data_IF_589024090703
#
_entry.id   IF_589024090703
#
_cell.length_a   1.000
_cell.length_b   1.000
_cell.length_c   1.000
_cell.angle_alpha   90.00
_cell.angle_beta   90.00
_cell.angle_gamma   90.00
#
_symmetry.space_group_name_H-M   'P 1'
#
loop_
_entity.id
_entity.type
_entity.pdbx_description
1 polymer ?
#
# COMPACT_ATOMS: atom_id res chain seq x y z
N UNK A 1 -22.91 48.17 -69.02
CA UNK A 1 -21.87 48.71 -68.09
C UNK A 1 -21.13 47.69 -67.12
N UNK A 2 -20.49 47.36 -67.16
CA UNK A 2 -19.81 46.11 -65.89
C UNK A 2 -20.17 46.99 -64.62
N UNK A 3 -20.43 45.75 -63.74
CA UNK A 3 -19.65 45.25 -62.65
C UNK A 3 -19.78 44.17 -61.85
N UNK A 4 -18.91 43.37 -61.83
CA UNK A 4 -18.76 42.07 -61.05
C UNK A 4 -19.14 42.44 -59.61
N UNK A 5 -19.83 41.39 -58.84
CA UNK A 5 -19.60 41.60 -57.66
C UNK A 5 -19.70 39.64 -57.01
N UNK A 6 -18.12 39.25 -56.61
CA UNK A 6 -18.36 37.93 -56.08
C UNK A 6 -19.30 37.76 -54.50
N UNK A 7 -20.33 37.07 -54.76
CA UNK A 7 -20.77 36.39 -53.44
C UNK A 7 -19.62 35.27 -52.95
N UNK A 8 -19.07 35.77 -51.59
CA UNK A 8 -18.34 35.33 -50.50
C UNK A 8 -19.06 34.22 -49.87
N UNK A 9 -18.84 32.80 -50.36
CA UNK A 9 -19.84 32.15 -48.86
C UNK A 9 -18.69 31.61 -47.56
N UNK A 10 -19.02 32.80 -46.25
CA UNK A 10 -19.37 32.46 -45.58
C UNK A 10 -19.33 31.23 -44.54
N UNK A 11 -18.55 29.67 -44.43
CA UNK A 11 -18.93 28.68 -44.02
C UNK A 11 -18.44 29.00 -42.52
N UNK A 12 -19.33 29.05 -41.26
CA UNK A 12 -19.18 28.98 -40.14
C UNK A 12 -18.90 27.73 -39.75
N UNK A 13 -17.79 27.36 -39.33
CA UNK A 13 -17.37 26.15 -38.91
C UNK A 13 -17.79 26.47 -37.12
N UNK A 14 -18.65 25.63 -36.72
CA UNK A 14 -18.81 25.34 -35.43
C UNK A 14 -18.26 24.45 -34.94
N UNK A 15 -17.27 25.23 -34.18
CA UNK A 15 -16.03 23.57 -33.35
C UNK A 15 -16.76 23.21 -32.11
N UNK A 16 -17.54 22.21 -31.91
CA UNK A 16 -17.83 21.27 -31.03
C UNK A 16 -16.61 21.02 -30.21
N UNK A 17 -16.41 21.77 -29.42
CA UNK A 17 -15.75 21.80 -28.03
C UNK A 17 -16.30 19.98 -27.48
N UNK A 18 -15.81 19.13 -27.91
CA UNK A 18 -15.76 18.05 -27.10
C UNK A 18 -14.76 17.86 -26.31
N UNK A 19 -15.56 18.94 -25.18
CA UNK A 19 -14.77 18.38 -23.62
C UNK A 19 -14.66 16.76 -23.57
N UNK A 20 -13.03 16.61 -24.14
CA UNK A 20 -13.01 15.25 -23.38
C UNK A 20 -13.12 14.96 -21.86
N UNK A 21 -13.55 14.62 -21.77
CA UNK A 21 -13.92 14.31 -19.92
C UNK A 21 -12.90 13.93 -19.96
N UNK A 22 -11.44 14.27 -19.14
CA UNK A 22 -10.22 13.85 -18.74
C UNK A 22 -10.59 12.30 -18.42
N UNK A 23 -10.17 11.51 -18.47
CA UNK A 23 -9.48 9.78 -18.33
C UNK A 23 -9.06 10.12 -16.69
N UNK A 24 -10.10 10.31 -15.52
CA UNK A 24 -9.35 10.71 -14.28
C UNK A 24 -7.99 9.46 -13.95
N UNK A 25 -6.73 10.94 -13.89
CA UNK A 25 -5.58 9.97 -13.86
C UNK A 25 -5.64 8.99 -12.62
N UNK A 26 -6.16 7.89 -12.87
CA UNK A 26 -6.00 6.81 -11.33
C UNK A 26 -4.12 6.83 -10.68
N UNK A 27 -3.93 7.45 -9.70
CA UNK A 27 -2.36 7.57 -9.00
C UNK A 27 -2.65 6.41 -8.24
N UNK A 28 -1.43 5.66 -8.37
CA UNK A 28 -0.91 4.49 -7.45
C UNK A 28 0.13 4.97 -6.43
N UNK A 29 0.69 5.21 -5.51
CA UNK A 29 1.13 5.50 -4.68
C UNK A 29 1.84 4.34 -3.80
N UNK A 30 3.12 4.49 -3.48
CA UNK A 30 3.55 3.69 -2.18
C UNK A 30 4.62 4.69 -1.06
N UNK A 31 3.56 4.13 0.10
CA UNK A 31 4.45 5.21 1.33
C UNK A 31 5.87 4.91 1.71
N UNK A 32 6.65 5.68 1.68
CA UNK A 32 7.95 5.36 1.94
C UNK A 32 8.59 5.96 3.58
N UNK A 33 9.22 5.22 4.32
CA UNK A 33 9.93 5.17 5.42
C UNK A 33 10.95 5.95 5.05
N UNK A 34 11.25 7.83 5.82
CA UNK A 34 12.08 8.31 5.34
C UNK A 34 12.86 8.32 6.77
N UNK A 35 13.50 6.80 6.81
CA UNK A 35 14.07 6.32 8.33
C UNK A 35 15.84 6.02 8.19
N UNK A 36 16.05 6.44 6.93
CA UNK A 36 17.76 6.25 6.61
C UNK A 36 17.99 5.94 5.25
N UNK A 37 18.64 6.67 4.61
CA UNK A 37 19.03 5.86 3.07
C UNK A 37 20.41 6.62 3.26
N UNK A 38 22.04 5.34 3.22
CA UNK A 38 22.95 5.64 2.98
C UNK A 38 23.48 6.39 1.74
N UNK A 39 22.95 6.04 0.35
CA UNK A 39 23.35 6.82 -0.78
C UNK A 39 22.41 6.95 -1.88
N UNK A 40 22.91 7.73 -2.90
CA UNK A 40 21.76 7.37 -3.97
C UNK A 40 21.72 6.15 -4.66
N UNK A 41 22.22 5.08 -4.85
CA UNK A 41 22.37 3.82 -5.26
C UNK A 41 21.27 3.30 -4.72
N UNK A 42 20.99 3.11 -2.83
CA UNK A 42 20.06 2.38 -2.70
C UNK A 42 18.74 3.30 -3.35
N UNK A 43 18.74 4.51 -2.95
CA UNK A 43 17.72 5.39 -4.04
C UNK A 43 16.91 5.06 -5.16
N UNK A 44 18.15 4.60 -6.38
CA UNK A 44 17.98 4.19 -6.98
C UNK A 44 16.99 3.09 -7.34
N UNK A 45 17.56 2.06 -6.26
CA UNK A 45 17.40 0.77 -6.49
C UNK A 45 15.82 0.51 -6.25
N UNK A 46 15.43 1.22 -5.04
CA UNK A 46 14.22 1.45 -4.60
C UNK A 46 12.78 2.34 -5.49
N UNK A 47 13.41 3.41 -6.36
CA UNK A 47 12.46 4.15 -6.95
C UNK A 47 12.38 2.83 -8.95
N UNK A 48 13.97 2.23 -8.95
CA UNK A 48 13.30 1.73 -10.57
C UNK A 48 12.48 0.37 -10.37
N UNK A 49 12.92 -0.14 -8.68
CA UNK A 49 11.81 -1.46 -8.41
C UNK A 49 10.43 -0.94 -8.35
N UNK A 50 10.21 0.31 -7.92
CA UNK A 50 8.79 0.56 -7.43
C UNK A 50 8.08 0.90 -8.84
N UNK A 51 8.96 1.92 -9.48
CA UNK A 51 8.19 2.23 -10.99
C UNK A 51 8.28 0.63 -11.97
N UNK A 52 9.22 -0.39 -11.47
CA UNK A 52 9.01 -1.56 -12.63
C UNK A 52 7.34 -2.39 -11.87
N UNK A 53 7.12 -1.91 -10.69
CA UNK A 53 5.92 -2.76 -9.82
C UNK A 53 4.65 -1.73 -10.38
N UNK A 54 4.63 -0.03 -11.01
CA UNK A 54 3.98 0.34 -12.08
C UNK A 54 3.02 1.53 -10.82
N UNK A 55 4.13 1.57 -9.46
CA UNK A 55 4.25 2.77 -8.66
C UNK A 55 4.18 4.42 -9.59
N UNK A 56 3.59 4.95 -8.93
CA UNK A 56 3.46 6.56 -9.83
C UNK A 56 4.30 7.36 -9.14
N UNK A 57 4.50 7.31 -7.79
CA UNK A 57 5.27 8.23 -7.21
C UNK A 57 5.36 7.62 -5.18
N UNK A 58 6.44 7.83 -4.76
CA UNK A 58 6.88 7.71 -3.28
C UNK A 58 5.89 8.91 -2.55
N UNK A 59 5.23 8.24 -1.41
CA UNK A 59 4.80 9.30 -0.62
C UNK A 59 5.91 9.27 0.34
N UNK A 60 6.73 10.40 0.77
CA UNK A 60 7.53 10.23 1.86
C UNK A 60 7.43 10.67 3.25
N UNK A 61 7.26 9.70 4.02
CA UNK A 61 7.08 10.08 5.12
C UNK A 61 7.60 10.69 5.36
N UNK A 62 7.66 12.17 6.32
CA UNK A 62 8.58 13.09 6.46
C UNK A 62 7.92 13.07 8.38
N UNK A 63 9.48 12.78 8.70
CA UNK A 63 9.23 12.42 10.02
C UNK A 63 10.30 13.51 11.17
N UNK A 64 11.43 13.86 10.19
CA UNK A 64 12.30 14.77 10.40
C UNK A 64 12.71 16.21 9.49
N UNK A 65 13.15 16.57 9.84
CA UNK A 65 13.37 18.12 9.12
C UNK A 65 14.67 18.58 8.84
N UNK A 66 14.99 18.33 10.07
CA UNK A 66 16.49 19.15 10.62
C UNK A 66 17.63 18.23 10.71
N UNK A 67 17.47 17.06 10.61
CA UNK A 67 19.11 16.23 10.83
C UNK A 67 19.49 15.59 9.41
N UNK A 68 20.78 15.50 9.22
CA UNK A 68 21.37 15.07 7.88
C UNK A 68 20.95 13.73 7.18
N UNK A 69 20.79 13.01 8.55
CA UNK A 69 20.08 11.83 7.99
C UNK A 69 18.97 11.52 7.44
N UNK A 70 18.00 12.72 7.63
CA UNK A 70 16.54 12.57 7.11
C UNK A 70 16.42 13.56 6.16
N UNK A 71 17.38 14.58 5.93
CA UNK A 71 16.87 15.44 5.26
C UNK A 71 18.43 15.39 3.95
N UNK A 72 19.25 13.96 3.98
CA UNK A 72 20.29 13.50 2.84
C UNK A 72 19.21 12.28 2.28
N UNK A 73 18.54 11.73 2.84
CA UNK A 73 17.63 11.10 2.36
C UNK A 73 16.74 11.41 1.59
N UNK A 74 15.85 12.20 1.50
CA UNK A 74 15.20 13.02 0.82
C UNK A 74 15.55 13.47 -0.31
N UNK A 75 17.04 14.02 -0.53
CA UNK A 75 17.88 14.33 -1.54
C UNK A 75 18.26 13.72 -2.06
N UNK A 76 18.63 12.39 -1.93
CA UNK A 76 18.93 10.85 -2.79
C UNK A 76 17.56 10.42 -3.42
N UNK A 77 16.35 10.51 -2.37
CA UNK A 77 15.20 10.06 -2.94
C UNK A 77 14.76 10.81 -4.21
N UNK A 78 15.03 12.52 -4.53
CA UNK A 78 14.99 13.70 -5.04
C UNK A 78 16.06 13.19 -6.48
N UNK A 79 17.05 13.18 -6.17
CA UNK A 79 17.88 12.87 -7.24
C UNK A 79 17.50 11.36 -8.13
N UNK A 80 17.43 10.63 -7.36
CA UNK A 80 17.29 9.16 -7.72
C UNK A 80 15.70 9.24 -8.93
N UNK A 81 14.91 9.75 -8.24
CA UNK A 81 13.97 10.02 -9.38
C UNK A 81 13.90 10.75 -10.39
N UNK A 82 14.68 11.65 -10.42
CA UNK A 82 15.15 12.81 -11.51
C UNK A 82 16.02 11.79 -12.48
N UNK A 83 16.77 10.90 -11.84
CA UNK A 83 17.51 10.35 -12.85
C UNK A 83 16.33 9.13 -13.40
N UNK A 84 15.58 8.59 -13.44
CA UNK A 84 14.88 7.09 -13.48
C UNK A 84 12.96 7.75 -14.47
N UNK A 85 12.89 8.95 -14.42
CA UNK A 85 11.49 9.76 -14.19
C UNK A 85 10.07 9.42 -13.60
N UNK A 86 10.41 9.21 -12.18
CA UNK A 86 9.94 8.68 -11.39
C UNK A 86 9.40 10.10 -10.62
N UNK A 87 8.08 9.96 -9.53
CA UNK A 87 7.57 11.01 -8.91
C UNK A 87 7.54 10.62 -7.14
N UNK A 88 7.54 12.00 -6.68
CA UNK A 88 8.10 11.87 -4.93
C UNK A 88 6.58 12.80 -4.67
N UNK A 89 6.14 13.18 -3.72
CA UNK A 89 5.17 13.78 -2.87
C UNK A 89 5.57 13.58 -1.30
N UNK A 90 5.61 14.65 -0.36
CA UNK A 90 5.50 14.52 1.14
C UNK A 90 4.21 13.99 1.51
N UNK A 91 3.89 13.19 2.50
CA UNK A 91 3.73 12.77 2.88
C UNK A 91 3.91 13.39 4.85
N UNK A 92 3.35 13.90 5.22
CA UNK A 92 3.77 14.67 6.83
C UNK A 92 3.33 13.98 7.78
N UNK A 93 4.07 13.50 8.72
CA UNK A 93 4.09 12.39 9.56
C UNK A 93 3.73 13.53 11.30
N UNK A 94 2.32 13.35 11.29
CA UNK A 94 2.12 14.19 12.39
C UNK A 94 1.96 13.88 13.48
N UNK A 95 2.40 12.32 13.60
CA UNK A 95 2.56 11.80 15.13
C UNK A 95 3.59 12.24 15.99
N UNK A 96 4.92 12.55 15.08
CA UNK A 96 5.64 13.17 15.84
C UNK A 96 5.56 14.88 16.17
N UNK A 97 4.49 15.32 15.15
CA UNK A 97 4.59 16.88 15.77
C UNK A 97 4.11 17.05 17.41
N UNK A 98 3.14 15.75 18.25
CA UNK A 98 2.35 15.44 19.10
C UNK A 98 1.70 16.71 19.50
N UNK A 99 0.40 17.06 18.46
CA UNK A 99 -0.49 18.35 18.28
C UNK A 99 0.02 19.81 18.06
N UNK A 100 1.98 20.00 17.85
CA UNK A 100 2.17 20.98 17.36
C UNK A 100 1.97 21.74 16.00
N UNK A 101 2.16 22.79 15.73
CA UNK A 101 1.74 23.58 14.36
C UNK A 101 2.30 22.67 13.52
N UNK A 102 1.82 22.30 12.40
CA UNK A 102 2.51 21.82 11.18
C UNK A 102 3.34 22.91 10.25
N UNK A 103 3.35 23.93 10.34
CA UNK A 103 4.40 24.78 9.87
C UNK A 103 5.74 24.62 10.19
N UNK A 104 6.39 23.82 10.67
CA UNK A 104 7.74 23.19 10.84
C UNK A 104 7.98 22.35 9.32
N UNK A 105 7.40 22.35 8.77
CA UNK A 105 7.25 21.24 7.35
C UNK A 105 7.24 21.92 6.47
N UNK A 106 6.75 23.25 6.52
CA UNK A 106 6.81 24.23 5.05
C UNK A 106 8.36 24.54 4.93
N UNK A 107 9.29 24.76 5.25
CA UNK A 107 10.60 24.55 4.42
C UNK A 107 11.29 23.42 3.70
N UNK A 108 10.83 22.57 4.30
CA UNK A 108 10.94 21.23 3.33
C UNK A 108 10.05 21.18 2.15
N UNK A 109 9.09 21.64 2.35
CA UNK A 109 7.82 21.73 1.15
C UNK A 109 8.43 22.49 0.06
N UNK A 110 8.57 23.81 0.75
CA UNK A 110 8.68 25.46 -0.08
C UNK A 110 9.97 24.61 -1.14
N UNK A 111 11.26 24.02 -0.15
CA UNK A 111 12.33 23.13 -1.20
C UNK A 111 12.36 22.60 -2.47
N UNK A 112 10.78 21.73 -2.29
CA UNK A 112 10.93 20.61 -3.19
C UNK A 112 9.69 20.35 -3.77
N UNK A 113 8.56 21.42 -3.71
CA UNK A 113 7.92 20.98 -4.06
C UNK A 113 7.40 21.77 -5.67
N UNK A 114 8.15 23.14 -5.78
CA UNK A 114 8.28 23.30 -7.17
C UNK A 114 9.05 22.66 -7.93
N UNK A 115 10.05 21.29 -7.76
CA UNK A 115 10.78 20.32 -8.85
C UNK A 115 9.73 19.11 -9.63
N UNK A 116 10.53 19.14 -10.83
CA UNK A 116 9.94 18.44 -11.76
C UNK A 116 9.55 16.88 -11.72
N UNK A 117 10.27 16.46 -10.70
CA UNK A 117 9.68 15.35 -10.26
C UNK A 117 9.18 15.30 -8.98
N UNK A 118 7.97 16.57 -8.40
CA UNK A 118 7.40 16.21 -7.44
C UNK A 118 6.04 15.72 -8.31
N UNK A 119 5.54 15.16 -7.75
CA UNK A 119 3.94 14.15 -8.47
C UNK A 119 2.64 15.66 -8.26
N UNK A 120 2.09 15.64 -9.10
CA UNK A 120 1.36 17.33 -9.37
C UNK A 120 0.11 16.88 -10.14
N UNK A 121 -0.75 16.91 -9.10
CA UNK A 121 -2.64 16.00 -9.41
C UNK A 121 -3.20 17.56 -10.03
N UNK A 122 -3.57 17.67 -11.67
CA UNK A 122 -4.37 19.02 -11.88
C UNK A 122 -3.07 20.11 -11.66
N UNK A 123 -1.76 19.57 -12.23
CA UNK A 123 -0.88 21.21 -11.66
C UNK A 123 -0.56 20.98 -10.08
N UNK A 124 -1.29 20.81 -9.51
CA UNK A 124 -1.01 21.55 -7.94
C UNK A 124 -0.06 20.37 -7.09
N UNK A 125 0.96 20.67 -6.77
CA UNK A 125 1.96 19.86 -5.95
C UNK A 125 0.69 19.18 -4.72
N UNK A 126 0.95 17.88 -4.80
CA UNK A 126 0.34 16.31 -3.90
C UNK A 126 0.89 16.58 -2.49
N UNK A 127 0.15 16.92 -2.00
CA UNK A 127 0.47 16.49 -0.12
C UNK A 127 -0.65 15.62 0.47
N UNK A 128 -0.24 14.37 1.35
CA UNK A 128 -0.63 13.72 2.42
C UNK A 128 0.07 13.78 3.67
N UNK A 129 -1.16 13.47 4.55
CA UNK A 129 -0.14 13.14 5.91
C UNK A 129 -0.60 12.09 6.57
N UNK A 130 0.28 11.66 7.85
CA UNK A 130 0.06 10.29 8.70
C UNK A 130 -0.31 10.58 10.11
N UNK A 131 -1.28 9.84 10.07
CA UNK A 131 -2.04 9.88 11.50
C UNK A 131 -2.52 11.53 11.69
N UNK A 132 -2.85 12.12 10.65
CA UNK A 132 -3.57 13.94 11.05
C UNK A 132 -4.65 13.70 11.80
N UNK A 133 -5.79 12.35 12.21
CA UNK A 133 -6.94 12.63 12.37
C UNK A 133 -6.41 12.76 14.53
N UNK A 134 -5.36 12.54 14.94
CA UNK A 134 -4.52 12.81 16.14
C UNK A 134 -4.45 14.55 16.52
N UNK A 135 -5.05 15.12 15.43
CA UNK A 135 -5.08 16.79 15.66
C UNK A 135 -6.16 17.10 16.60
N UNK A 136 -6.79 17.40 17.51
CA UNK A 136 -7.57 17.98 18.43
C UNK A 136 -8.20 18.82 18.20
N UNK A 137 -8.04 19.99 17.58
CA UNK A 137 -8.07 21.53 17.08
C UNK A 137 -9.73 21.34 16.02
N UNK A 138 -10.24 20.34 15.60
CA UNK A 138 -11.24 20.69 15.28
C UNK A 138 -11.14 20.93 13.47
N UNK A 139 -10.06 20.81 12.81
CA UNK A 139 -10.02 20.98 11.54
C UNK A 139 -8.87 22.38 11.13
N UNK A 140 -8.44 22.87 12.22
CA UNK A 140 -7.91 24.20 11.86
C UNK A 140 -6.60 23.98 11.73
N UNK A 141 -5.64 23.24 12.38
CA UNK A 141 -4.25 22.55 11.89
C UNK A 141 -4.55 22.07 10.48
N UNK A 142 -5.68 21.61 9.28
CA UNK A 142 -5.29 21.63 8.06
C UNK A 142 -5.39 23.27 7.02
N UNK A 143 -6.46 23.82 8.15
CA UNK A 143 -6.72 25.14 7.40
C UNK A 143 -5.05 25.90 6.77
N UNK A 144 -4.07 25.83 8.29
CA UNK A 144 -3.02 26.32 8.78
C UNK A 144 -2.11 25.74 7.56
N UNK A 145 -2.08 24.61 7.52
CA UNK A 145 -0.97 23.83 6.58
C UNK A 145 -1.27 24.23 5.21
N UNK A 146 -2.61 24.55 4.75
CA UNK A 146 -2.89 25.05 3.24
C UNK A 146 -2.54 26.35 3.34
N UNK A 147 -2.96 27.40 4.02
CA UNK A 147 -2.69 28.45 3.91
C UNK A 147 -1.35 28.78 4.21
N UNK A 148 -0.10 28.05 4.82
CA UNK A 148 0.94 27.92 4.73
C UNK A 148 1.64 27.65 3.31
N UNK A 149 1.29 26.53 2.89
CA UNK A 149 1.48 26.03 1.49
C UNK A 149 1.24 27.50 0.59
N UNK A 150 0.23 27.78 0.38
CA UNK A 150 -0.14 29.09 -0.51
C UNK A 150 0.51 30.32 -0.39
N UNK A 151 0.74 30.24 1.28
CA UNK A 151 1.93 31.89 1.28
C UNK A 151 2.97 31.94 1.06
N UNK A 152 3.35 30.39 0.22
CA UNK A 152 5.50 30.25 -0.10
C UNK A 152 4.55 30.18 -2.39
N UNK A 153 3.60 30.50 -2.04
CA UNK A 153 2.89 30.33 -3.86
C UNK A 153 2.73 29.16 -4.00
N UNK A 154 2.55 28.07 -3.59
CA UNK A 154 1.76 26.86 -3.79
C UNK A 154 0.69 26.82 -4.00
N UNK A 155 -0.03 26.39 -4.62
CA UNK A 155 -1.75 25.97 -4.75
C UNK A 155 -1.83 24.23 -4.07
N UNK A 156 -1.91 23.54 -3.34
CA UNK A 156 -1.62 22.24 -2.66
C UNK A 156 -2.57 21.65 -3.46
N UNK A 157 -2.84 20.19 -3.86
CA UNK A 157 -4.42 19.10 -4.02
C UNK A 157 -3.71 18.51 -2.46
N UNK A 158 -4.40 18.66 -1.69
CA UNK A 158 -4.10 17.77 -0.22
C UNK A 158 -4.62 17.10 0.31
N UNK A 159 -4.45 15.72 0.43
CA UNK A 159 -5.67 14.27 0.62
C UNK A 159 -4.98 14.20 1.73
N UNK A 160 -5.64 14.23 3.32
CA UNK A 160 -4.79 14.28 4.60
C UNK A 160 -5.72 12.75 5.17
N UNK A 161 -4.60 11.68 5.89
CA UNK A 161 -5.11 10.60 6.78
C UNK A 161 -5.82 11.31 8.13
N UNK A 162 -6.96 11.06 8.30
CA UNK A 162 -8.19 11.15 9.03
C UNK A 162 -8.04 10.00 9.90
N UNK A 163 -7.64 8.40 9.96
CA UNK A 163 -7.39 7.45 10.48
C UNK A 163 -6.73 7.85 11.59
N UNK A 164 -7.24 7.45 13.10
CA UNK A 164 -7.03 7.75 14.60
C UNK A 164 -5.89 6.31 14.70
N UNK A 165 -4.39 6.82 14.60
CA UNK A 165 -3.96 5.70 15.07
C UNK A 165 -3.66 5.30 16.28
N UNK A 166 -4.62 4.18 16.78
CA UNK A 166 -4.81 3.72 18.10
C UNK A 166 -5.93 2.38 18.39
N UNK A 167 -6.19 2.07 18.71
CA UNK A 167 -7.28 0.71 19.16
C UNK A 167 -8.52 1.07 19.00
N UNK A 168 -9.07 2.67 19.21
CA UNK A 168 -10.25 3.36 18.83
C UNK A 168 -10.51 2.55 17.40
N UNK A 169 -11.58 1.83 18.02
CA UNK A 169 -12.63 1.05 16.80
C UNK A 169 -12.75 2.19 15.74
N UNK A 170 -13.17 1.24 14.35
CA UNK A 170 -13.13 1.72 13.15
C UNK A 170 -14.40 2.59 13.28
N UNK A 171 -15.36 2.75 14.51
CA UNK A 171 -16.19 4.38 14.57
C UNK A 171 -15.69 5.36 14.40
N UNK A 172 -14.54 5.24 14.99
CA UNK A 172 -13.78 6.90 15.15
C UNK A 172 -13.33 7.39 13.86
N UNK A 173 -12.69 6.43 13.04
CA UNK A 173 -12.07 7.23 11.29
C UNK A 173 -13.88 6.81 10.89
N UNK A 174 -14.65 6.07 11.16
CA UNK A 174 -16.07 6.66 10.30
C UNK A 174 -16.67 8.03 10.47
N UNK A 175 -16.75 8.22 11.96
CA UNK A 175 -17.30 9.25 12.11
C UNK A 175 -16.31 10.97 11.72
N UNK A 176 -15.17 10.61 11.56
CA UNK A 176 -14.16 11.65 11.47
C UNK A 176 -14.28 11.74 9.62
N UNK A 177 -13.83 10.43 9.29
CA UNK A 177 -14.29 10.72 7.64
C UNK A 177 -15.85 10.62 7.54
N UNK A 178 -16.75 10.47 8.00
CA UNK A 178 -18.44 10.98 7.61
C UNK A 178 -18.37 12.49 7.79
N UNK A 179 -17.52 13.12 8.92
CA UNK A 179 -17.29 14.78 8.83
C UNK A 179 -16.92 15.67 7.94
N UNK A 180 -16.38 15.03 6.63
CA UNK A 180 -15.74 16.27 5.69
C UNK A 180 -15.76 17.27 5.59
N UNK A 181 -17.28 18.04 5.82
CA UNK A 181 -17.94 19.26 6.37
C UNK A 181 -17.40 19.97 6.35
N UNK A 182 -16.67 19.54 7.64
CA UNK A 182 -15.82 20.39 9.15
C UNK A 182 -14.20 20.85 8.44
N UNK A 183 -14.11 19.80 7.25
CA UNK A 183 -12.44 19.89 6.68
C UNK A 183 -12.43 20.63 5.33
N UNK A 184 -12.74 21.88 5.15
CA UNK A 184 -12.84 22.37 4.03
C UNK A 184 -11.47 22.84 3.32
N UNK A 185 -10.54 22.44 4.09
CA UNK A 185 -9.27 22.27 3.97
C UNK A 185 -8.25 21.57 3.00
N UNK A 186 -9.13 20.13 3.00
CA UNK A 186 -8.21 18.70 2.13
C UNK A 186 -9.53 19.20 0.65
N UNK A 187 -8.59 18.76 -0.59
CA UNK A 187 -9.00 18.04 -1.79
C UNK A 187 -9.40 16.39 -1.51
N UNK A 188 -9.08 15.92 -0.34
CA UNK A 188 -9.40 14.05 -0.42
C UNK A 188 -9.04 13.69 1.09
N UNK A 189 -9.35 12.61 1.28
CA UNK A 189 -9.51 11.93 2.74
C UNK A 189 -8.96 10.41 2.55
N UNK A 190 -8.33 10.01 3.51
CA UNK A 190 -7.87 8.65 3.73
C UNK A 190 -7.98 8.06 5.09
N UNK A 191 -7.98 6.66 5.60
CA UNK A 191 -7.69 6.33 7.01
C UNK A 191 -6.64 5.28 6.65
N UNK A 192 -5.50 5.22 7.39
CA UNK A 192 -4.17 4.78 7.65
C UNK A 192 -4.84 3.00 7.77
N UNK A 193 -6.05 2.98 9.00
CA UNK A 193 -6.33 1.60 9.51
C UNK A 193 -7.30 1.07 8.71
N UNK A 194 -7.92 1.41 7.86
CA UNK A 194 -8.96 0.51 6.96
C UNK A 194 -8.02 -0.43 6.36
N UNK A 195 -6.29 -0.12 6.02
CA UNK A 195 -5.90 -1.33 5.46
C UNK A 195 -6.31 -2.96 5.97
N UNK A 196 -6.11 -3.07 7.54
CA UNK A 196 -6.25 -3.95 8.08
C UNK A 196 -7.27 -4.46 8.95
N UNK A 197 -8.10 -5.76 8.93
CA UNK A 197 -8.82 -5.90 10.35
C UNK A 197 -8.56 -5.44 11.62
N UNK A 198 -9.30 -4.96 12.09
CA UNK A 198 -8.91 -4.59 13.83
C UNK A 198 -8.60 -5.93 14.50
N UNK A 199 -7.55 -5.76 15.65
CA UNK A 199 -6.78 -6.60 16.48
C UNK A 199 -7.90 -7.82 17.36
N UNK A 200 -9.08 -6.83 17.49
CA UNK A 200 -10.24 -7.70 18.22
C UNK A 200 -11.22 -8.34 16.84
N UNK A 201 -11.17 -8.32 15.36
CA UNK A 201 -12.37 -8.62 14.43
C UNK A 201 -12.71 -10.15 14.63
N UNK A 202 -11.40 -11.18 14.97
CA UNK A 202 -11.58 -12.40 14.99
C UNK A 202 -11.68 -13.31 13.88
N UNK A 203 -11.89 -14.29 13.81
CA UNK A 203 -11.46 -15.01 12.40
C UNK A 203 -12.57 -15.01 10.99
N UNK A 204 -13.74 -14.73 11.94
CA UNK A 204 -15.13 -14.55 11.10
C UNK A 204 -15.28 -13.11 10.20
N UNK A 205 -14.60 -12.06 11.09
CA UNK A 205 -14.49 -11.05 10.01
C UNK A 205 -13.86 -11.02 8.81
N UNK A 206 -14.44 -10.82 7.91
CA UNK A 206 -13.96 -10.47 6.47
C UNK A 206 -13.50 -8.76 6.65
N UNK A 207 -12.61 -8.50 6.20
CA UNK A 207 -11.86 -7.32 6.16
C UNK A 207 -12.70 -5.90 5.30
N UNK A 208 -14.00 -5.41 6.64
CA UNK A 208 -14.47 -4.74 5.94
C UNK A 208 -14.28 -3.32 5.37
N UNK A 209 -14.89 -3.62 3.83
CA UNK A 209 -14.74 -2.07 2.99
C UNK A 209 -15.50 -1.15 3.27
N UNK A 210 -16.67 -1.07 4.41
CA UNK A 210 -17.65 -0.41 5.18
C UNK A 210 -16.95 0.70 5.25
N UNK A 211 -16.13 1.06 6.22
CA UNK A 211 -14.91 2.31 6.38
C UNK A 211 -14.98 3.13 5.45
N UNK A 212 -14.28 2.58 4.43
CA UNK A 212 -13.54 2.91 3.11
C UNK A 212 -14.92 3.32 2.42
N UNK A 213 -16.15 2.74 2.40
CA UNK A 213 -17.19 3.01 1.28
C UNK A 213 -17.78 4.55 2.11
N UNK A 214 -17.63 4.46 3.85
CA UNK A 214 -18.34 5.90 4.01
C UNK A 214 -17.25 7.25 3.80
N UNK A 215 -16.18 7.04 3.94
CA UNK A 215 -15.21 7.91 3.36
C UNK A 215 -15.13 8.42 1.98
N UNK A 216 -15.25 8.01 1.06
CA UNK A 216 -15.55 7.34 -0.22
C UNK A 216 -16.86 8.44 -0.89
N UNK A 217 -17.95 7.85 -0.23
CA UNK A 217 -19.11 8.83 -0.14
C UNK A 217 -18.59 10.13 0.23
N UNK A 218 -18.54 10.18 1.43
CA UNK A 218 -18.42 11.13 1.85
C UNK A 218 -17.53 12.40 1.09
N UNK A 219 -16.36 11.86 0.30
CA UNK A 219 -15.62 12.89 -0.31
C UNK A 219 -16.33 13.03 -1.17
N UNK A 220 -17.31 11.90 -2.37
CA UNK A 220 -17.71 12.62 -3.53
C UNK A 220 -18.67 13.39 -3.03
N UNK A 221 -19.46 12.82 -2.02
CA UNK A 221 -20.44 14.22 -1.59
C UNK A 221 -20.29 15.44 -1.37
N UNK A 222 -19.31 16.00 -1.23
CA UNK A 222 -18.47 17.33 -1.58
C UNK A 222 -17.47 17.44 -2.32
N UNK A 223 -17.42 16.19 -3.44
CA UNK A 223 -16.66 17.05 -4.79
C UNK A 223 -14.93 16.57 -4.45
N UNK A 224 -14.40 16.18 -3.51
CA UNK A 224 -13.36 15.26 -3.18
C UNK A 224 -12.88 13.90 -3.47
N UNK A 225 -11.70 13.87 -3.65
CA UNK A 225 -11.27 12.61 -3.73
C UNK A 225 -10.95 11.77 -2.41
N UNK A 226 -10.92 10.28 -3.13
CA UNK A 226 -10.62 9.69 -1.91
C UNK A 226 -9.58 8.98 -2.37
N UNK A 227 -8.46 8.43 -1.19
CA UNK A 227 -7.25 7.43 -1.52
C UNK A 227 -7.25 6.43 -0.39
N UNK A 228 -7.43 5.00 -0.84
CA UNK A 228 -7.41 3.73 -0.64
C UNK A 228 -6.57 3.57 -0.10
N UNK A 229 -6.44 3.22 1.34
CA UNK A 229 -4.70 2.13 1.45
C UNK A 229 -5.18 0.62 1.10
N UNK A 230 -4.17 -0.03 0.27
CA UNK A 230 -4.07 -1.26 -0.12
C UNK A 230 -2.35 -2.02 0.77
N UNK A 231 -2.84 -3.23 1.89
CA UNK A 231 -1.57 -3.67 2.79
C UNK A 231 -2.02 -5.21 2.79
N UNK A 232 -0.85 -5.97 2.91
CA UNK A 232 -0.62 -6.78 3.72
C UNK A 232 -0.90 -7.74 4.69
N UNK A 233 -0.57 -7.64 5.66
CA UNK A 233 -0.46 -7.88 7.12
C UNK A 233 -0.09 -6.84 7.94
N UNK A 234 -0.10 -6.64 9.08
CA UNK A 234 0.76 -5.85 10.28
C UNK A 234 1.36 -6.51 11.40
N UNK A 235 2.65 -6.41 11.58
CA UNK A 235 3.21 -7.03 12.74
C UNK A 235 4.16 -6.43 13.21
N UNK A 236 3.68 -6.00 14.46
CA UNK A 236 4.90 -5.33 15.50
C UNK A 236 5.24 -5.83 16.53
N UNK A 237 6.60 -6.19 16.86
CA UNK A 237 7.13 -6.64 18.28
C UNK A 237 8.09 -5.70 18.89
N UNK A 238 7.77 -4.89 19.56
CA UNK A 238 9.19 -4.23 19.78
C UNK A 238 8.75 -3.58 21.73
N UNK A 239 9.38 -3.59 22.36
CA UNK A 239 9.23 -3.43 24.21
C UNK A 239 9.47 -1.71 24.01
N UNK A 240 7.62 -1.20 24.86
CA UNK A 240 7.79 0.35 25.01
C UNK A 240 7.22 1.14 23.83
N UNK A 241 6.78 0.00 22.50
CA UNK A 241 6.63 1.00 21.11
C UNK A 241 5.66 -0.04 20.63
N UNK A 242 5.26 -0.99 20.77
CA UNK A 242 4.17 -2.30 20.53
C UNK A 242 4.27 -3.46 20.35
N UNK A 243 3.10 -4.23 20.54
CA UNK A 243 3.30 -5.62 20.34
C UNK A 243 1.79 -6.20 20.03
N UNK A 244 1.65 -6.30 18.83
CA UNK A 244 0.59 -6.54 17.56
C UNK A 244 0.71 -7.13 16.55
N UNK A 245 -0.50 -8.37 16.21
CA UNK A 245 -0.84 -8.41 14.49
C UNK A 245 -2.21 -8.33 14.39
N UNK A 246 -1.91 -8.21 13.35
CA UNK A 246 -3.43 -7.83 12.15
C UNK A 246 -2.97 -8.57 11.04
N UNK A 247 -4.37 -9.55 10.88
CA UNK A 247 -4.09 -10.69 10.25
C UNK A 247 -4.10 -10.50 8.78
N UNK A 248 -2.80 -11.24 8.30
CA UNK A 248 -2.54 -11.13 6.71
C UNK A 248 -2.80 -12.40 5.61
N UNK A 249 -3.63 -13.41 6.35
CA UNK A 249 -3.79 -14.72 5.05
C UNK A 249 -4.21 -14.30 4.21
N UNK A 250 -5.59 -13.26 4.01
CA UNK A 250 -5.77 -12.41 2.82
C UNK A 250 -6.45 -11.54 2.55
N UNK A 251 -5.48 -10.84 3.47
CA UNK A 251 -5.73 -9.29 3.85
C UNK A 251 -5.69 -8.82 2.08
N UNK A 252 -4.46 -8.88 1.97
CA UNK A 252 -4.02 -8.06 0.35
C UNK A 252 -4.67 -8.43 -0.83
N UNK A 253 -5.33 -9.27 -1.13
CA UNK A 253 -5.97 -10.19 -2.41
C UNK A 253 -7.56 -9.59 -1.89
N UNK A 254 -8.01 -9.49 -0.49
CA UNK A 254 -9.44 -8.94 -0.38
C UNK A 254 -9.52 -7.45 -0.03
N UNK A 255 -8.24 -6.64 -0.23
CA UNK A 255 -7.67 -5.64 -0.53
C UNK A 255 -8.46 -4.99 -1.87
N UNK A 256 -7.09 -6.02 -2.79
CA UNK A 256 -7.34 -5.77 -3.83
C UNK A 256 -8.63 -5.50 -4.74
N UNK A 257 -9.55 -6.85 -4.26
CA UNK A 257 -10.95 -6.52 -4.93
C UNK A 257 -11.86 -5.82 -4.22
N UNK A 258 -12.04 -5.07 -3.01
CA UNK A 258 -12.57 -3.75 -2.84
C UNK A 258 -12.21 -2.71 -2.95
N UNK A 259 -10.64 -2.68 -3.25
CA UNK A 259 -10.62 -1.61 -4.56
C UNK A 259 -11.24 -1.55 -5.93
N UNK A 260 -10.73 -2.66 -6.58
CA UNK A 260 -11.97 -2.62 -7.71
C UNK A 260 -13.09 -2.70 -7.24
N UNK A 261 -14.02 -2.90 -6.78
CA UNK A 261 -15.45 -2.47 -6.55
C UNK A 261 -15.89 -0.89 -5.85
N UNK A 262 -15.23 -0.62 -5.59
CA UNK A 262 -15.50 1.15 -5.03
C UNK A 262 -14.36 2.16 -5.47
N UNK A 263 -13.50 1.45 -6.67
CA UNK A 263 -12.86 2.17 -8.00
C UNK A 263 -12.66 3.73 -7.10
N UNK A 264 -12.09 4.15 -6.17
CA UNK A 264 -11.45 5.54 -5.66
C UNK A 264 -10.60 6.12 -6.65
N UNK A 265 -9.70 7.27 -6.38
CA UNK A 265 -9.07 7.86 -7.42
C UNK A 265 -7.83 7.32 -7.16
N UNK A 266 -7.35 7.25 -6.24
CA UNK A 266 -5.69 7.06 -5.92
C UNK A 266 -6.01 5.58 -4.84
N UNK A 267 -4.78 5.05 -4.72
CA UNK A 267 -4.38 3.71 -4.14
C UNK A 267 -2.99 4.29 -3.68
N UNK A 268 -3.34 3.86 -2.20
CA UNK A 268 -1.47 3.89 -1.21
C UNK A 268 -1.29 2.54 -1.01
N UNK A 269 -0.35 2.04 -1.00
CA UNK A 269 0.11 0.67 -0.91
C UNK A 269 0.98 0.79 0.78
N UNK A 270 0.83 0.32 1.50
CA UNK A 270 1.26 0.32 2.78
C UNK A 270 1.90 -0.91 2.87
N UNK A 271 3.09 -0.47 2.85
CA UNK A 271 4.36 0.41 2.60
C UNK A 271 5.36 -0.28 1.78
N UNK A 272 6.04 0.45 1.19
CA UNK A 272 7.63 0.15 0.62
C UNK A 272 8.53 -0.37 1.35
N UNK A 273 8.97 0.03 2.42
CA UNK A 273 9.92 -0.20 3.50
C UNK A 273 9.82 -0.06 5.01
N UNK A 274 8.39 0.19 5.44
CA UNK A 274 8.14 -0.10 6.86
C UNK A 274 8.74 -1.65 7.30
N UNK A 275 9.88 -1.79 7.98
CA UNK A 275 10.48 -3.23 8.76
C UNK A 275 9.54 -2.71 9.87
N UNK A 276 9.16 -1.83 10.69
CA UNK A 276 9.18 -1.58 11.66
C UNK A 276 7.91 -2.15 12.54
N UNK A 277 7.01 -2.49 11.05
CA UNK A 277 5.27 -2.69 11.29
C UNK A 277 5.30 -4.09 10.14
N UNK A 278 6.07 -4.35 9.64
CA UNK A 278 6.15 -5.64 8.73
C UNK A 278 5.23 -6.06 7.73
N UNK A 279 4.79 -4.56 7.10
CA UNK A 279 3.85 -4.71 6.13
C UNK A 279 5.09 -4.07 4.87
N UNK A 280 5.87 -3.92 4.75
CA UNK A 280 6.87 -3.55 3.51
C UNK A 280 6.65 -4.44 2.48
N UNK A 281 6.86 -4.14 1.05
CA UNK A 281 6.44 -4.81 0.08
C UNK A 281 8.49 -4.75 -0.77
N UNK A 282 8.94 -3.54 -0.62
CA UNK A 282 10.29 -3.12 -1.45
C UNK A 282 11.21 -3.64 -0.74
N UNK A 283 12.83 -2.61 -0.50
CA UNK A 283 13.73 -3.25 0.38
C UNK A 283 13.79 -2.18 1.34
N UNK A 284 14.60 -3.55 2.91
CA UNK A 284 15.04 -2.80 3.89
C UNK A 284 15.92 -2.76 3.82
N UNK A 285 17.05 -1.37 3.62
CA UNK A 285 18.05 -1.68 4.10
C UNK A 285 18.52 -0.98 5.30
N UNK A 286 19.80 -1.98 5.89
CA UNK A 286 20.30 -2.06 7.21
C UNK A 286 20.56 -0.81 8.22
N UNK A 287 20.57 0.51 7.32
CA UNK A 287 21.26 1.91 8.26
C UNK A 287 19.58 1.99 8.36
N UNK A 288 18.04 1.59 7.61
CA UNK A 288 16.80 2.09 8.49
C UNK A 288 16.54 1.47 9.40
N UNK A 289 17.05 0.24 9.79
CA UNK A 289 16.55 -0.44 11.47
C UNK A 289 17.63 -0.92 12.16
N UNK A 290 18.92 0.31 11.80
CA UNK A 290 20.28 -0.56 12.38
C UNK A 290 20.24 0.34 14.02
N UNK A 291 18.97 1.14 14.24
CA UNK A 291 18.76 1.50 15.91
C UNK A 291 17.66 0.70 16.56
N UNK A 292 17.10 -0.54 15.90
CA UNK A 292 16.31 -1.42 15.97
C UNK A 292 16.41 -2.53 16.56
N UNK A 293 17.13 -3.49 17.57
CA UNK A 293 17.75 -5.36 17.92
C UNK A 293 16.35 -5.35 17.47
N UNK A 294 15.34 -4.94 18.10
CA UNK A 294 13.85 -5.34 17.79
C UNK A 294 13.29 -5.73 16.47
N UNK A 295 13.42 -4.80 16.07
CA UNK A 295 12.96 -5.08 14.20
C UNK A 295 13.80 -5.72 13.59
N UNK A 296 15.33 -6.15 13.73
CA UNK A 296 16.05 -6.61 13.05
C UNK A 296 16.11 -8.15 13.24
N UNK A 297 15.31 -8.89 14.57
CA UNK A 297 15.15 -10.00 14.94
C UNK A 297 13.88 -10.51 13.97
N UNK A 298 12.87 -9.62 13.78
CA UNK A 298 11.75 -10.09 12.74
C UNK A 298 11.94 -9.91 11.58
N UNK A 299 13.20 -9.20 10.79
CA UNK A 299 12.87 -8.72 9.91
C UNK A 299 13.96 -9.28 8.71
N UNK A 300 15.04 -9.91 9.70
CA UNK A 300 16.21 -10.55 8.92
C UNK A 300 15.58 -11.46 8.19
N UNK A 301 16.00 -11.65 7.61
CA UNK A 301 15.88 -13.14 6.22
C UNK A 301 14.25 -12.67 5.83
N UNK A 302 13.33 -11.95 6.22
CA UNK A 302 12.26 -12.04 5.97
C UNK A 302 12.13 -11.22 4.72
N UNK A 303 12.30 -11.66 3.48
CA UNK A 303 12.09 -11.04 2.39
C UNK A 303 10.19 -10.63 1.67
N UNK A 304 10.09 -9.43 1.54
CA UNK A 304 8.82 -9.29 1.26
C UNK A 304 8.35 -9.76 -0.29
N UNK A 305 9.71 -9.16 -0.67
CA UNK A 305 9.20 -9.14 -2.53
C UNK A 305 8.75 -9.52 -3.30
N UNK A 306 8.27 -10.83 -2.88
CA UNK A 306 7.19 -11.91 -2.99
C UNK A 306 5.77 -11.32 -3.62
N UNK A 307 5.79 -10.55 -3.09
CA UNK A 307 4.38 -9.59 -2.73
C UNK A 307 4.11 -9.14 -4.25
N UNK A 308 5.49 -8.08 -4.50
CA UNK A 308 5.27 -7.42 -5.92
C UNK A 308 5.20 -8.51 -6.96
N UNK A 309 4.97 -9.46 -7.38
CA UNK A 309 4.24 -10.40 -8.22
C UNK A 309 2.60 -10.42 -8.11
N UNK A 310 2.05 -10.15 -6.88
CA UNK A 310 0.43 -10.51 -6.67
C UNK A 310 0.41 -8.36 -7.37
N UNK A 311 1.32 -8.07 -6.77
CA UNK A 311 0.39 -6.07 -6.49
C UNK A 311 0.92 -5.85 -7.74
N UNK A 312 1.78 -6.11 -8.94
CA UNK A 312 1.92 -5.51 -10.56
C UNK A 312 0.79 -5.52 -11.26
N UNK A 313 0.13 -7.08 -11.23
CA UNK A 313 -0.83 -6.89 -11.97
C UNK A 313 -1.95 -6.18 -11.73
N UNK A 314 -2.51 -5.98 -10.22
CA UNK A 314 -3.41 -5.56 -9.88
C UNK A 314 -3.47 -3.88 -10.37
N UNK A 315 -1.90 -3.34 -9.90
CA UNK A 315 -1.90 -2.03 -10.15
C UNK A 315 -2.01 -1.70 -11.74
N UNK A 316 -2.34 -2.63 -12.64
CA UNK A 316 -2.76 -2.23 -14.00
C UNK A 316 -3.79 -2.37 -14.20
N UNK A 317 -4.36 -3.35 -13.61
CA UNK A 317 -5.74 -4.09 -13.63
C UNK A 317 -6.64 -2.58 -12.80
N UNK A 318 -5.94 -2.47 -12.17
CA UNK A 318 -6.90 -1.15 -11.70
C UNK A 318 -6.73 0.42 -12.17
N UNK A 319 -5.33 0.81 -13.01
CA UNK A 319 -5.27 1.74 -13.57
C UNK A 319 -6.35 1.59 -14.91
N UNK A 320 -6.60 0.23 -15.28
CA UNK A 320 -7.48 -0.33 -16.43
C UNK A 320 -8.84 -0.27 -16.48
N UNK A 321 -9.06 -0.02 -14.68
CA UNK A 321 -10.87 0.06 -14.41
C UNK A 321 -11.51 -1.05 -14.83
N UNK A 322 -10.17 -2.40 -14.34
CA UNK A 322 -10.39 -3.62 -13.57
C UNK A 322 -12.64 -3.36 -12.59
N UNK A 323 -13.23 -4.87 -12.53
CA UNK A 323 -13.64 -4.60 -11.79
C UNK A 323 -13.75 -5.63 -10.96
N UNK A 324 -13.49 -7.00 -11.68
CA UNK A 324 -13.14 -8.34 -10.59
C UNK A 324 -12.12 -8.67 -10.73
N UNK A 325 -11.70 -10.56 -9.66
CA UNK A 325 -10.63 -10.35 -9.51
C UNK A 325 -9.92 -11.58 -11.55
N UNK A 326 -10.80 -11.51 -11.81
CA UNK A 326 -10.61 -12.35 -13.13
C UNK A 326 -10.32 -11.06 -13.76
N UNK A 327 -10.11 -10.04 -13.84
CA UNK A 327 -9.51 -9.58 -14.58
C UNK A 327 -8.07 -8.68 -14.14
N UNK A 328 -7.51 -9.02 -13.11
CA UNK A 328 -6.46 -9.01 -12.26
C UNK A 328 -5.59 -10.38 -13.46
N UNK A 329 -4.97 -9.78 -14.31
CA UNK A 329 -4.03 -10.86 -15.43
C UNK A 329 -2.72 -10.69 -15.31
N UNK A 330 -1.99 -11.55 -15.53
CA UNK A 330 -0.25 -10.85 -15.40
C UNK A 330 -0.44 -9.99 -17.36
N UNK A 331 0.74 -8.94 -17.64
CA UNK A 331 1.06 -8.62 -18.39
C UNK A 331 1.49 -9.46 -19.25
N UNK A 332 2.54 -10.48 -18.73
CA UNK A 332 3.83 -10.79 -19.61
C UNK A 332 3.12 -12.09 -20.51
N UNK A 333 1.94 -12.87 -20.31
CA UNK A 333 1.42 -13.67 -20.59
C UNK A 333 1.64 -15.19 -19.87
N UNK A 334 2.40 -14.76 -19.03
CA UNK A 334 2.99 -16.20 -17.90
C UNK A 334 1.83 -15.89 -16.51
N UNK A 335 2.08 -17.25 -15.75
CA UNK A 335 1.53 -16.43 -14.35
C UNK A 335 2.57 -16.10 -13.46
N UNK A 336 1.91 -15.30 -12.31
CA UNK A 336 3.04 -14.80 -11.61
C UNK A 336 1.75 -15.31 -10.19
N UNK A 337 2.93 -14.97 -8.77
CA UNK A 337 2.10 -15.05 -8.07
C UNK A 337 3.10 -15.23 -6.61
N UNK A 338 2.66 -15.66 -5.13
CA UNK A 338 3.65 -15.77 -4.61
C UNK A 338 2.34 -16.90 -3.51
N UNK A 339 3.40 -17.31 -2.46
CA UNK A 339 2.61 -18.00 -1.39
C UNK A 339 3.22 -17.16 0.16
N UNK A 340 2.70 -17.35 0.78
CA UNK A 340 3.40 -16.88 2.32
C UNK A 340 2.81 -17.87 3.58
N UNK A 341 3.84 -17.26 4.48
CA UNK A 341 3.17 -18.85 5.66
C UNK A 341 4.09 -18.06 6.94
N UNK A 342 3.71 -18.24 7.62
CA UNK A 342 4.55 -17.83 9.11
C UNK A 342 5.68 -18.36 9.52
N UNK A 343 6.89 -18.36 10.17
CA UNK A 343 7.46 -19.01 10.30
C UNK A 343 6.90 -20.19 11.92
N UNK A 344 6.47 -19.90 12.44
CA UNK A 344 5.91 -20.69 13.78
C UNK A 344 4.35 -21.01 13.69
N UNK A 345 3.56 -22.18 14.18
CA UNK A 345 2.39 -22.69 14.26
C UNK A 345 2.01 -21.24 15.43
N UNK A 346 0.82 -20.88 15.46
CA UNK A 346 -0.20 -19.76 16.13
C UNK A 346 0.28 -20.10 17.44
N UNK A 347 0.30 -21.63 18.09
CA UNK A 347 0.48 -22.20 19.31
C UNK A 347 1.58 -21.97 20.12
N UNK A 348 2.22 -21.87 19.36
CA UNK A 348 4.20 -21.76 19.34
C UNK A 348 4.30 -20.94 21.34
N UNK A 349 5.11 -21.39 21.94
CA UNK A 349 4.83 -20.74 23.45
C UNK A 349 6.06 -19.63 23.13
N UNK A 350 7.16 -19.40 22.79
CA UNK A 350 7.85 -18.38 22.34
C UNK A 350 8.45 -18.54 24.15
N UNK A 351 9.48 -19.47 24.55
CA UNK A 351 9.40 -19.28 26.21
C UNK A 351 10.71 -18.64 26.30
N UNK A 352 11.57 -17.77 25.58
CA UNK A 352 12.42 -17.30 25.55
C UNK A 352 12.03 -15.71 25.21
N UNK A 353 11.09 -15.29 25.45
CA UNK A 353 10.00 -14.16 24.79
C UNK A 353 9.32 -13.26 26.01
N UNK A 354 9.83 -12.22 26.43
CA UNK A 354 9.31 -12.16 27.81
C UNK A 354 8.04 -10.68 27.22
N UNK A 355 8.34 -10.30 25.97
CA UNK A 355 7.05 -9.62 25.19
C UNK A 355 5.73 -10.67 25.28
N UNK A 356 5.86 -11.62 25.09
CA UNK A 356 5.27 -12.60 24.90
C UNK A 356 4.47 -12.79 23.37
N UNK A 357 3.17 -13.61 23.34
CA UNK A 357 2.55 -13.29 22.12
C UNK A 357 1.72 -11.85 21.46
N UNK A 358 2.13 -11.37 20.27
CA UNK A 358 1.64 -10.22 20.06
C UNK A 358 -0.15 -9.86 20.28
N UNK A 359 -0.24 -9.07 20.93
CA UNK A 359 -2.35 -8.89 21.06
C UNK A 359 -2.98 -9.15 19.48
N UNK A 360 -3.87 -9.64 18.99
CA UNK A 360 -4.77 -10.30 18.02
C UNK A 360 -3.86 -11.29 17.50
N UNK A 361 -2.53 -11.91 18.25
CA UNK A 361 -2.48 -13.46 17.73
C UNK A 361 -3.52 -14.51 17.52
N UNK A 362 -4.76 -14.24 18.42
CA UNK A 362 -5.65 -15.09 17.95
C UNK A 362 -6.57 -14.82 17.24
N UNK A 363 -6.92 -14.22 16.07
CA UNK A 363 -7.35 -13.79 14.79
C UNK A 363 -5.92 -14.69 13.92
N UNK A 364 -4.99 -15.24 14.06
CA UNK A 364 -3.91 -15.58 13.31
C UNK A 364 -4.58 -17.32 12.84
N UNK A 365 -4.30 -18.01 11.76
CA UNK A 365 -4.46 -19.04 11.39
C UNK A 365 -3.33 -19.86 10.55
N UNK A 366 -3.69 -21.11 11.46
CA UNK A 366 -1.99 -22.28 10.58
C UNK A 366 -2.33 -22.42 9.69
N UNK A 367 -1.73 -21.45 8.46
CA UNK A 367 -2.35 -21.59 6.81
C UNK A 367 -1.18 -21.33 5.90
N UNK A 368 -1.26 -22.51 4.72
CA UNK A 368 -0.33 -21.82 3.77
C UNK A 368 -1.16 -20.57 2.79
N UNK A 369 -1.22 -20.12 2.92
CA UNK A 369 -1.48 -18.67 1.47
C UNK A 369 -1.25 -18.42 0.50
N UNK A 370 -2.02 -18.24 -0.74
CA UNK A 370 -0.73 -17.96 -1.82
C UNK A 370 -1.62 -16.73 -2.58
N UNK A 371 -1.53 -16.14 -3.73
CA UNK A 371 -2.27 -15.48 -4.41
C UNK A 371 -1.39 -15.48 -5.78
N UNK A 372 -1.85 -16.01 -7.29
CA UNK A 372 -1.23 -16.34 -8.58
C UNK A 372 -2.45 -15.95 -9.69
N UNK A 373 -2.00 -14.97 -10.23
CA UNK A 373 -2.93 -14.48 -11.33
C UNK A 373 -2.34 -15.37 -12.49
N UNK A 374 -3.52 -15.88 -13.27
CA UNK A 374 -3.15 -16.74 -14.21
C UNK A 374 -3.67 -15.75 -15.27
N UNK A 375 -3.15 -16.57 -17.30
CA UNK A 375 -3.73 -15.90 -18.39
C UNK A 375 -4.95 -15.43 -19.03
N UNK A 376 -5.66 -15.23 -19.78
CA UNK A 376 -7.07 -14.81 -19.67
C UNK A 376 -7.50 -16.17 -20.58
N UNK A 377 -6.96 -16.80 -21.19
CA UNK A 377 -6.73 -18.18 -21.73
C UNK A 377 -6.27 -19.66 -20.88
N UNK A 378 -6.08 -19.43 -19.77
CA UNK A 378 -5.61 -20.57 -18.61
C UNK A 378 -6.92 -21.45 -18.58
N UNK A 379 -6.86 -22.72 -18.95
CA UNK A 379 -7.31 -24.05 -18.77
C UNK A 379 -7.04 -24.92 -18.84
N UNK A 380 -7.76 -25.90 -17.48
CA UNK A 380 -7.32 -27.17 -16.63
C UNK A 380 -6.02 -26.98 -15.69
N UNK A 381 -5.76 -25.73 -15.57
CA UNK A 381 -4.72 -25.67 -14.33
C UNK A 381 -5.29 -25.87 -13.25
N UNK A 382 -4.49 -26.46 -12.35
CA UNK A 382 -4.36 -26.99 -11.13
C UNK A 382 -3.70 -26.29 -10.07
N UNK A 383 -4.18 -25.49 -9.02
CA UNK A 383 -3.45 -25.13 -8.07
C UNK A 383 -3.37 -25.93 -6.64
N UNK A 384 -2.15 -26.76 -6.47
CA UNK A 384 -2.06 -27.54 -5.43
C UNK A 384 -0.67 -27.16 -3.96
N UNK A 385 -2.06 -27.29 -3.04
CA UNK A 385 -1.26 -26.79 -1.14
C UNK A 385 -0.85 -27.67 -0.51
N UNK A 386 0.38 -27.84 -0.15
CA UNK A 386 0.88 -28.65 1.04
C UNK A 386 1.74 -28.36 1.88
N UNK A 387 1.90 -28.91 3.05
CA UNK A 387 2.32 -28.77 4.16
C UNK A 387 2.94 -30.24 4.37
N UNK A 388 4.31 -30.20 4.34
CA UNK A 388 5.52 -31.51 5.30
C UNK A 388 4.73 -32.50 4.49
N UNK A 389 4.80 -32.45 2.57
CA UNK A 389 4.50 -33.41 1.88
C UNK A 389 3.57 -33.76 1.65
N UNK A 390 1.99 -33.36 2.92
CA UNK A 390 1.01 -34.06 2.88
C UNK A 390 0.32 -32.92 1.98
N UNK A 391 -0.78 -33.18 0.72
CA UNK A 391 -1.33 -32.41 0.34
C UNK A 391 -2.68 -32.01 0.53
N UNK A 392 -2.69 -31.00 1.16
CA UNK A 392 -3.50 -30.21 2.17
C UNK A 392 -5.20 -29.90 1.12
N UNK A 393 -4.89 -29.46 -0.13
CA UNK A 393 -5.61 -28.91 -1.12
C UNK A 393 -5.14 -29.13 -2.60
N UNK A 394 -6.49 -29.11 -3.88
CA UNK A 394 -6.17 -28.80 -4.57
C UNK A 394 -7.55 -28.05 -5.17
N UNK A 395 -7.38 -27.18 -5.85
CA UNK A 395 -8.35 -26.15 -6.98
C UNK A 395 -8.16 -26.61 -8.22
N UNK A 396 -9.11 -26.09 -8.62
CA UNK A 396 -9.25 -26.00 -10.42
C UNK A 396 -8.90 -24.46 -10.33
N UNK A 397 -7.64 -24.07 -10.82
CA UNK A 397 -7.90 -22.85 -11.13
C UNK A 397 -8.59 -22.01 -11.95
N UNK A 398 -8.77 -20.84 -11.96
CA UNK A 398 -9.28 -19.64 -13.66
C UNK A 398 -8.29 -18.67 -13.10
N UNK A 399 -8.61 -18.34 -14.89
CA UNK A 399 -7.99 -16.52 -15.36
C UNK A 399 -7.97 -15.78 -14.15
N UNK A 400 -7.11 -14.85 -13.77
CA UNK A 400 -7.08 -13.93 -13.12
C UNK A 400 -6.39 -13.94 -11.88
N UNK A 401 -6.91 -13.66 -11.35
CA UNK A 401 -6.94 -13.59 -9.27
C UNK A 401 -7.21 -14.60 -8.74
N UNK A 402 -6.28 -15.75 -8.19
CA UNK A 402 -6.40 -16.80 -7.15
C UNK A 402 -5.97 -16.63 -5.87
N UNK A 403 -6.41 -16.59 -5.06
CA UNK A 403 -6.32 -16.44 -3.34
C UNK A 403 -6.85 -17.23 -2.77
N UNK A 404 -6.17 -18.09 -2.27
CA UNK A 404 -6.99 -18.86 -0.64
C UNK A 404 -5.45 -19.17 0.36
N UNK A 405 -6.58 -18.91 1.69
CA UNK A 405 -5.56 -19.52 3.06
C UNK A 405 -5.57 -20.69 3.70
N UNK A 406 -5.25 -21.77 3.04
CA UNK A 406 -5.26 -23.74 3.27
C UNK A 406 -5.04 -24.10 4.55
N UNK A 407 -5.88 -23.86 5.10
CA UNK A 407 -5.74 -24.35 6.99
C UNK A 407 -5.12 -25.79 6.57
N UNK A 408 -4.77 -26.15 7.95
CA UNK A 408 -3.84 -27.49 7.83
C UNK A 408 -2.28 -27.59 7.74
N UNK A 409 -1.85 -26.34 7.93
CA UNK A 409 -0.40 -25.83 7.89
C UNK A 409 -0.23 -26.41 9.11
N UNK A 410 0.96 -27.71 9.16
CA UNK A 410 1.73 -28.41 10.47
C UNK A 410 3.68 -27.73 10.44
N UNK A 411 4.32 -28.18 11.24
CA UNK A 411 5.53 -27.70 10.74
C UNK A 411 6.05 -28.66 10.07
N UNK A 412 7.39 -28.11 9.56
CA UNK A 412 8.40 -28.56 7.99
C UNK A 412 8.03 -27.29 6.97
N UNK A 413 8.37 -28.03 5.96
CA UNK A 413 8.71 -27.36 4.55
C UNK A 413 6.84 -27.08 4.15
N UNK A 414 6.68 -25.88 3.36
CA UNK A 414 5.49 -25.38 2.92
C UNK A 414 5.52 -25.33 1.27
N UNK A 415 4.39 -25.74 0.43
CA UNK A 415 4.60 -25.49 -0.74
C UNK A 415 2.81 -25.01 -1.77
N UNK A 416 2.88 -24.38 -2.55
CA UNK A 416 2.08 -24.26 -3.46
C UNK A 416 2.83 -24.63 -5.14
N UNK A 417 1.89 -25.49 -5.54
CA UNK A 417 2.14 -25.92 -7.31
C UNK A 417 0.90 -25.65 -8.01
N UNK A 418 1.82 -25.01 -9.18
CA UNK A 418 0.79 -24.96 -10.11
C UNK A 418 0.91 -26.43 -11.27
N UNK A 419 -0.09 -27.15 -11.88
CA UNK A 419 0.14 -28.39 -12.38
C UNK A 419 -0.78 -27.71 -13.45
N UNK A 420 -0.32 -28.09 -15.01
CA UNK A 420 -0.72 -27.91 -16.40
C UNK A 420 -1.93 -29.16 -16.27
N UNK A 421 -2.68 -29.00 -17.17
CA UNK A 421 -3.54 -30.40 -17.74
C UNK A 421 -2.91 -31.56 -17.98
N UNK A 422 -1.80 -31.78 -18.32
CA UNK A 422 -1.10 -32.88 -18.80
C UNK A 422 -0.36 -33.65 -17.77
N UNK A 423 -0.32 -33.23 -16.72
CA UNK A 423 0.12 -33.53 -15.12
C UNK A 423 1.54 -32.52 -14.85
N UNK A 424 2.38 -32.23 -15.58
CA UNK A 424 3.36 -31.35 -15.43
C UNK A 424 3.00 -30.16 -14.40
N UNK A 425 4.34 -29.90 -13.87
CA UNK A 425 4.21 -28.69 -12.86
C UNK A 425 5.05 -27.42 -13.90
N UNK A 426 4.17 -26.20 -13.50
CA UNK A 426 4.69 -25.62 -14.44
C UNK A 426 4.99 -24.62 -13.16
N UNK A 427 5.04 -24.67 -12.56
CA UNK A 427 6.31 -24.07 -11.39
C UNK A 427 5.32 -23.73 -10.04
N UNK A 428 6.36 -23.58 -9.02
CA UNK A 428 5.89 -23.47 -7.36
C UNK A 428 6.61 -22.42 -6.40
N UNK A 429 6.01 -22.08 -5.40
CA UNK A 429 6.52 -21.40 -4.14
C UNK A 429 6.89 -22.86 -3.71
N UNK A 430 8.25 -22.37 -2.71
CA UNK A 430 8.55 -23.52 -2.26
C UNK A 430 9.02 -22.55 -0.79
N UNK A 431 8.79 -23.28 0.56
CA UNK A 431 9.37 -21.97 2.13
C UNK A 431 10.62 -22.24 1.75
N UNK A 432 11.28 -20.77 2.52
CA UNK A 432 12.51 -20.83 2.47
C UNK A 432 12.88 -21.33 3.65
N UNK A 433 12.41 -21.37 4.99
CA UNK A 433 12.09 -21.80 6.28
C UNK A 433 11.27 -22.73 6.60
N UNK A 434 11.93 -23.89 7.01
CA UNK A 434 10.72 -24.96 7.76
C UNK A 434 9.87 -24.08 8.97
N UNK A 435 8.21 -24.10 8.72
CA UNK A 435 7.38 -24.00 10.20
C UNK A 435 8.01 -24.83 11.46
N UNK A 436 8.14 -23.71 12.37
CA UNK A 436 8.42 -24.71 13.79
C UNK A 436 7.34 -24.57 14.35
N UNK A 437 7.15 -25.84 15.11
CA UNK A 437 6.53 -25.60 16.40
C UNK A 437 6.19 -24.76 17.41
N UNK A 438 7.57 -24.53 17.43
CA UNK A 438 7.93 -23.26 18.89
C UNK A 438 9.41 -22.83 18.68
N UNK A 439 9.55 -21.34 19.24
CA UNK A 439 10.67 -21.20 19.26
C UNK A 439 11.14 -20.01 20.54
N UNK A 440 12.32 -19.38 20.57
CA UNK A 440 12.09 -18.47 21.76
C UNK A 440 11.78 -16.70 21.82
N UNK A 441 11.46 -16.54 20.58
CA UNK A 441 10.97 -15.45 19.83
C UNK A 441 9.86 -15.16 19.28
N UNK A 442 8.77 -14.58 19.28
CA UNK A 442 7.49 -14.69 18.84
C UNK A 442 7.37 -13.88 17.91
N UNK A 443 7.71 -14.34 16.55
CA UNK A 443 7.57 -13.92 15.60
C UNK A 443 6.70 -14.46 14.56
N UNK A 444 5.22 -13.34 14.19
CA UNK A 444 4.47 -13.48 13.66
C UNK A 444 4.41 -12.88 12.14
N UNK A 445 5.88 -12.30 11.49
CA UNK A 445 5.84 -12.10 10.04
C UNK A 445 5.77 -12.98 9.54
N UNK A 446 5.65 -13.04 7.78
CA UNK A 446 5.70 -13.68 6.77
C UNK A 446 6.66 -14.10 6.32
N UNK A 447 7.14 -15.50 5.92
CA UNK A 447 7.95 -15.45 4.70
C UNK A 447 6.96 -15.45 3.03
N UNK A 448 7.70 -14.89 2.36
CA UNK A 448 7.14 -14.45 1.31
C UNK A 448 7.82 -15.11 0.38
N UNK A 449 7.32 -15.87 -0.61
CA UNK A 449 8.31 -16.34 -1.54
C UNK A 449 7.29 -16.17 -2.94
N UNK A 450 8.02 -16.02 -4.16
CA UNK A 450 7.79 -15.92 -5.50
C UNK A 450 7.07 -17.21 -5.88
N UNK A 451 5.92 -17.61 -6.56
CA UNK A 451 5.45 -18.73 -7.08
C UNK A 451 5.62 -18.47 -8.80
N UNK A 452 6.69 -18.93 -9.06
CA UNK A 452 7.54 -19.14 -10.86
C UNK A 452 7.76 -20.58 -11.26
#
# INVERSE_FOLDING_TARGET
MRFSSYLAAFAGASLSLISAVNAESKGVFAHYMVCGLSSVEQAQTDVRDAKNLGVDAFALNVQNVVDSWATSAIDYLFQAAAENDFHLFFSFDMAVLNEQDPGSFLPIFEQYAGNDTYYKHDGKPFVTTFNGGIMSNGGDWTRKLREGIEADGFEPYFISDFGLYSSESASASESLMGSLQTYSAVDGVFSWETAWPAQDDGISSILSSVTDKIGLDAAHATGKSYLMPLSSHQFKHIDGLGNWYRRGELTLPNRMTQILDLEPEFVMLLTWNDAGESHYIGNVWPESISTSDATQKYVDKFDHSGWQDVISPFIAAYKNNAKTAADIVPANGNFTGAMWYRPLLKDASCSGDYLGKPLGWENAQDTVNFAVMLPADTEGVKINVYSNDQLLKSFDAKAGLNAEAVLGMTTGKQRVELVAADGAVMGAGLSQEDVAADADFCNFNYHVVHVA
#
